data_IF_803640066314
#
_entry.id   IF_803640066314
#
_cell.length_a   1.000
_cell.length_b   1.000
_cell.length_c   1.000
_cell.angle_alpha   90.00
_cell.angle_beta   90.00
_cell.angle_gamma   90.00
#
_symmetry.space_group_name_H-M   'P 1'
#
loop_
_entity.id
_entity.type
_entity.pdbx_description
1 polymer ?
#
# COMPACT_ATOMS: atom_id res chain seq x y z
N UNK A 1 11.44 -6.42 -12.03
CA UNK A 1 13.02 -6.35 -11.94
C UNK A 1 13.54 -4.89 -11.05
N UNK A 2 13.26 -3.80 -11.36
CA UNK A 2 13.17 -2.43 -10.77
C UNK A 2 13.31 -2.53 -9.19
N UNK A 3 12.02 -2.95 -8.73
CA UNK A 3 11.62 -2.87 -7.59
C UNK A 3 12.60 -4.31 -6.71
N UNK A 4 12.85 -5.47 -7.00
CA UNK A 4 13.00 -6.86 -6.78
C UNK A 4 14.85 -6.00 -6.32
N UNK A 5 15.67 -5.33 -7.26
CA UNK A 5 17.01 -4.73 -7.00
C UNK A 5 16.64 -3.62 -5.94
N UNK A 6 15.51 -2.98 -5.91
CA UNK A 6 15.71 -1.98 -4.69
C UNK A 6 14.99 -2.66 -3.32
N UNK A 7 14.62 -4.01 -3.53
CA UNK A 7 14.60 -4.39 -2.29
C UNK A 7 15.87 -5.61 -1.48
N UNK A 8 16.64 -5.90 -2.76
CA UNK A 8 17.52 -6.79 -2.52
C UNK A 8 18.58 -5.85 -1.26
N UNK A 9 18.89 -4.18 -1.81
CA UNK A 9 19.54 -3.06 -1.14
C UNK A 9 19.08 -3.02 0.02
N UNK A 10 18.04 -3.25 0.54
CA UNK A 10 17.20 -3.26 1.51
C UNK A 10 16.92 -4.69 2.82
N UNK A 11 18.19 -5.99 1.74
CA UNK A 11 17.99 -6.91 2.59
C UNK A 11 16.60 -7.65 2.85
N UNK A 12 15.39 -7.02 2.07
CA UNK A 12 14.11 -7.72 1.81
C UNK A 12 13.94 -8.93 1.09
N UNK A 13 12.81 -9.21 0.73
CA UNK A 13 12.04 -9.91 -0.15
C UNK A 13 11.09 -9.76 -1.22
N UNK A 14 10.85 -10.16 -2.26
CA UNK A 14 9.66 -9.92 -2.67
C UNK A 14 8.90 -11.57 -2.97
N UNK A 15 7.34 -11.36 -2.68
CA UNK A 15 6.75 -12.80 -3.30
C UNK A 15 5.55 -12.74 -4.01
N UNK A 16 6.01 -12.60 -5.38
CA UNK A 16 4.94 -12.07 -6.79
C UNK A 16 4.10 -13.62 -6.50
N UNK A 17 2.91 -13.60 -6.68
CA UNK A 17 1.68 -14.53 -6.54
C UNK A 17 1.17 -14.36 -7.66
N UNK A 18 0.99 -15.62 -8.74
CA UNK A 18 0.42 -15.34 -10.07
C UNK A 18 -0.61 -16.65 -10.58
N UNK A 19 -1.57 -16.70 -11.15
CA UNK A 19 -2.75 -17.22 -11.00
C UNK A 19 -2.54 -18.57 -12.21
N UNK A 20 -1.77 -17.92 -13.45
CA UNK A 20 -1.83 -18.85 -14.31
C UNK A 20 -0.38 -19.46 -14.21
N UNK A 21 -0.50 -20.92 -13.97
CA UNK A 21 0.68 -21.69 -13.75
C UNK A 21 2.27 -21.22 -15.26
N UNK A 22 1.47 -21.00 -16.73
CA UNK A 22 2.02 -20.88 -17.48
C UNK A 22 3.17 -19.41 -17.21
N UNK A 23 2.67 -18.65 -17.45
CA UNK A 23 3.08 -17.34 -16.71
C UNK A 23 3.54 -16.86 -15.54
N UNK A 24 3.35 -18.15 -14.52
CA UNK A 24 4.47 -18.08 -13.60
C UNK A 24 5.67 -18.52 -13.73
N UNK A 25 5.72 -19.44 -14.80
CA UNK A 25 7.41 -19.92 -15.02
C UNK A 25 7.70 -19.15 -16.25
N UNK A 26 7.17 -18.12 -16.97
CA UNK A 26 7.68 -17.31 -17.33
C UNK A 26 7.76 -16.07 -17.05
N UNK A 27 7.67 -15.55 -15.92
CA UNK A 27 7.88 -14.65 -14.53
C UNK A 27 9.11 -15.04 -13.99
N UNK A 28 9.07 -16.17 -13.66
CA UNK A 28 10.54 -17.17 -13.08
C UNK A 28 11.54 -16.93 -14.06
N UNK A 29 11.49 -17.40 -14.95
CA UNK A 29 12.74 -17.03 -16.30
C UNK A 29 13.12 -15.89 -16.12
N UNK A 30 12.22 -15.29 -16.43
CA UNK A 30 12.26 -13.01 -16.36
C UNK A 30 13.10 -12.65 -15.59
N UNK A 31 12.73 -13.02 -13.54
CA UNK A 31 13.75 -13.01 -12.98
C UNK A 31 14.59 -13.80 -12.57
N UNK A 32 14.84 -14.65 -12.95
CA UNK A 32 16.17 -15.61 -13.30
C UNK A 32 17.57 -15.12 -14.17
N UNK A 33 16.92 -14.33 -15.56
CA UNK A 33 17.43 -14.08 -16.11
C UNK A 33 17.71 -12.62 -15.59
N UNK A 34 16.91 -12.12 -14.94
CA UNK A 34 17.25 -10.51 -14.54
C UNK A 34 18.05 -10.32 -12.72
N UNK A 35 19.05 -12.18 -12.54
CA UNK A 35 19.73 -12.39 -11.60
C UNK A 35 18.69 -11.34 -10.30
N UNK A 36 17.77 -12.34 -10.11
CA UNK A 36 17.27 -12.07 -9.22
C UNK A 36 16.45 -13.21 -8.40
N UNK A 37 16.89 -14.69 -8.06
CA UNK A 37 16.25 -15.51 -7.80
C UNK A 37 16.51 -15.68 -6.86
N UNK A 38 17.32 -14.99 -6.10
CA UNK A 38 17.68 -14.71 -4.43
C UNK A 38 16.91 -13.87 -3.75
N UNK A 39 16.25 -12.86 -4.33
CA UNK A 39 15.18 -12.20 -3.77
C UNK A 39 13.90 -12.41 -4.07
N UNK A 40 13.30 -12.31 -5.08
CA UNK A 40 12.03 -12.44 -5.59
C UNK A 40 11.54 -14.27 -5.83
N UNK A 41 10.80 -14.23 -4.96
CA UNK A 41 9.70 -15.69 -5.18
C UNK A 41 8.41 -15.79 -6.00
N UNK A 42 8.25 -16.41 -7.01
CA UNK A 42 6.97 -16.66 -7.58
C UNK A 42 6.39 -18.01 -7.79
N UNK A 43 4.71 -17.84 -6.97
CA UNK A 43 4.31 -18.56 -6.46
C UNK A 43 3.23 -18.61 -7.21
N UNK A 44 3.16 -20.13 -7.66
CA UNK A 44 1.49 -20.32 -8.91
C UNK A 44 0.41 -21.05 -8.25
N UNK A 45 -0.77 -19.74 -8.11
CA UNK A 45 -2.06 -20.10 -7.52
C UNK A 45 -3.37 -18.69 -7.21
N UNK A 46 -3.96 -19.01 -6.49
CA UNK A 46 -5.10 -18.18 -6.13
C UNK A 46 -4.17 -17.75 -5.01
N UNK A 47 -4.40 -15.74 -4.96
CA UNK A 47 -3.99 -15.19 -3.73
C UNK A 47 -4.80 -15.94 -2.30
N UNK A 48 -6.27 -15.88 -2.54
CA UNK A 48 -6.86 -16.74 -0.96
C UNK A 48 -6.30 -17.33 -0.45
N UNK A 49 -5.44 -18.80 -1.28
CA UNK A 49 -4.84 -19.68 -0.82
C UNK A 49 -3.40 -19.29 -0.14
N UNK A 50 -2.20 -18.73 -1.15
CA UNK A 50 -1.54 -18.20 -0.89
C UNK A 50 -0.98 -17.52 0.31
N UNK A 51 -1.73 -16.85 0.42
CA UNK A 51 -2.05 -15.45 1.51
C UNK A 51 -1.94 -16.66 3.43
N UNK A 52 -2.71 -17.39 2.99
CA UNK A 52 -2.68 -18.25 4.27
C UNK A 52 -1.40 -19.41 4.19
N UNK A 53 -0.96 -19.44 3.09
CA UNK A 53 0.48 -20.60 3.07
C UNK A 53 1.84 -19.32 3.47
N UNK A 54 1.56 -17.92 2.66
CA UNK A 54 2.61 -16.93 3.28
C UNK A 54 2.46 -17.18 5.06
N UNK A 55 1.67 -16.81 5.51
CA UNK A 55 1.09 -17.10 7.25
C UNK A 55 1.98 -18.46 7.68
N UNK A 56 1.39 -19.48 6.89
CA UNK A 56 2.18 -20.66 7.89
C UNK A 56 3.72 -20.86 7.16
N UNK A 57 4.54 -20.55 6.30
CA UNK A 57 5.98 -20.16 6.33
C UNK A 57 6.14 -19.44 6.72
N UNK A 58 5.72 -17.95 6.98
CA UNK A 58 6.55 -17.17 7.97
C UNK A 58 5.92 -16.70 9.22
N UNK A 59 6.28 -17.57 10.06
CA UNK A 59 5.90 -17.44 11.74
C UNK A 59 6.03 -16.15 12.37
N UNK A 60 7.24 -15.66 11.97
CA UNK A 60 7.26 -14.07 12.31
C UNK A 60 6.68 -13.17 12.05
N UNK A 61 5.85 -12.41 12.37
CA UNK A 61 4.62 -11.36 12.02
C UNK A 61 5.35 -10.41 12.52
N UNK A 62 5.41 -8.83 11.78
CA UNK A 62 4.73 -9.05 10.50
C UNK A 62 5.70 -8.96 9.47
N UNK A 63 5.22 -9.80 8.63
CA UNK A 63 5.90 -10.56 7.24
C UNK A 63 5.84 -8.86 6.15
N UNK A 64 4.82 -8.05 6.10
CA UNK A 64 4.35 -7.49 4.81
C UNK A 64 4.30 -6.16 5.30
N UNK A 65 5.63 -5.42 4.22
CA UNK A 65 5.98 -3.80 4.55
C UNK A 65 4.81 -3.18 3.61
N UNK A 66 4.74 -3.92 2.21
CA UNK A 66 4.51 -3.19 0.79
C UNK A 66 3.49 -4.38 -0.24
N UNK A 67 2.72 -4.11 0.03
CA UNK A 67 2.02 -5.05 -0.80
C UNK A 67 1.00 -4.39 -2.15
N UNK A 68 1.37 -4.95 -3.12
CA UNK A 68 1.06 -4.48 -4.60
C UNK A 68 -0.36 -4.78 -5.48
N UNK A 69 -1.29 -4.31 -5.94
CA UNK A 69 -2.06 -5.16 -6.11
C UNK A 69 -2.54 -4.60 -7.66
N UNK A 70 -2.33 -5.61 -8.43
CA UNK A 70 -2.57 -5.17 -9.77
C UNK A 70 -3.15 -6.71 -10.77
N UNK A 71 -3.41 -7.71 -9.37
CA UNK A 71 -4.82 -8.29 -10.27
C UNK A 71 -6.03 -8.22 -10.17
N UNK A 72 -7.29 -8.98 -10.38
CA UNK A 72 -8.61 -8.54 -10.43
C UNK A 72 -9.63 -7.45 -9.52
N UNK A 73 -9.52 -6.12 -9.76
CA UNK A 73 -10.51 -5.37 -8.35
C UNK A 73 -11.15 -5.38 -7.89
N UNK A 74 -12.35 -6.86 -7.93
CA UNK A 74 -13.30 -7.26 -6.94
C UNK A 74 -12.44 -8.48 -5.77
N UNK A 75 -10.94 -8.66 -6.15
CA UNK A 75 -10.39 -9.28 -5.02
C UNK A 75 -9.43 -8.26 -3.85
N UNK A 76 -9.37 -7.56 -3.77
CA UNK A 76 -8.04 -6.22 -3.83
C UNK A 76 -8.54 -6.42 -2.27
N UNK A 77 -9.51 -6.11 -1.78
CA UNK A 77 -10.34 -6.18 -0.23
C UNK A 77 -10.38 -7.39 0.31
N UNK A 78 -10.83 -8.20 -0.60
CA UNK A 78 -10.62 -9.98 0.28
C UNK A 78 -9.15 -10.20 0.62
N UNK A 79 -8.27 -9.91 -0.09
CA UNK A 79 -6.81 -9.76 0.04
C UNK A 79 -6.54 -9.34 1.04
N UNK A 80 -6.80 -7.96 1.26
CA UNK A 80 -6.05 -6.71 2.12
C UNK A 80 -6.95 -7.10 3.45
N UNK A 81 -7.89 -7.83 3.32
CA UNK A 81 -8.70 -8.09 4.65
C UNK A 81 -8.00 -9.50 5.23
N UNK A 82 -7.58 -10.52 4.67
CA UNK A 82 -7.16 -11.77 5.19
C UNK A 82 -6.03 -11.24 5.73
N UNK A 83 -5.09 -10.57 4.88
CA UNK A 83 -3.55 -10.33 5.34
C UNK A 83 -3.30 -9.40 6.86
N UNK A 84 -4.62 -8.73 6.80
CA UNK A 84 -4.81 -7.80 7.87
C UNK A 84 -5.05 -9.01 9.10
N UNK A 85 -6.09 -9.50 8.87
CA UNK A 85 -6.80 -10.96 9.69
C UNK A 85 -5.92 -11.90 10.03
N UNK A 86 -4.42 -12.14 9.31
CA UNK A 86 -4.10 -13.11 9.54
C UNK A 86 -2.64 -12.44 10.49
N UNK A 87 -2.79 -10.82 10.77
CA UNK A 87 -1.29 -9.89 11.20
C UNK A 87 -0.11 -9.82 10.42
N UNK A 88 -0.49 -10.16 9.20
CA UNK A 88 0.66 -10.01 8.05
C UNK A 88 1.14 -8.80 8.02
N UNK A 89 0.41 -7.63 8.18
CA UNK A 89 0.79 -6.31 7.70
C UNK A 89 1.85 -5.70 8.74
N UNK A 90 2.42 -5.11 8.25
CA UNK A 90 3.47 -4.33 9.29
C UNK A 90 2.72 -2.87 9.97
N UNK A 91 3.16 -2.47 11.12
CA UNK A 91 1.96 -1.38 11.76
C UNK A 91 2.26 0.04 10.89
N UNK A 92 3.25 0.43 9.98
CA UNK A 92 3.26 1.47 8.70
C UNK A 92 2.63 0.33 7.31
N UNK A 93 2.27 -0.56 6.92
CA UNK A 93 2.67 -1.50 5.85
C UNK A 93 1.59 -0.50 4.49
N UNK A 94 1.93 -0.35 3.48
CA UNK A 94 1.29 0.26 2.32
C UNK A 94 1.39 -0.94 1.11
N UNK A 95 -0.06 -0.46 1.06
CA UNK A 95 -0.91 -1.12 -0.05
C UNK A 95 -0.88 0.23 -1.53
N UNK A 96 -0.45 -0.59 -2.62
CA UNK A 96 -0.08 0.14 -3.62
C UNK A 96 -1.62 -0.63 -4.66
N UNK A 97 -2.53 0.11 -5.37
CA UNK A 97 -3.66 -0.82 -6.12
C UNK A 97 -3.70 -0.19 -7.26
N UNK A 98 -3.06 -0.68 -8.14
CA UNK A 98 -3.56 -0.38 -10.22
C UNK A 98 -4.93 -0.48 -10.09
N UNK A 99 -5.42 0.44 -11.24
CA UNK A 99 -6.31 0.20 -12.05
C UNK A 99 -7.76 0.01 -11.30
N UNK A 100 -7.59 1.53 -10.31
CA UNK A 100 -8.81 0.91 -9.08
C UNK A 100 -9.72 2.18 -9.48
N UNK A 101 -9.85 2.48 -11.02
CA UNK A 101 -11.34 3.38 -11.95
C UNK A 101 -11.23 2.58 -12.96
N UNK A 102 -10.67 2.28 -13.50
CA UNK A 102 -10.67 1.20 -14.72
C UNK A 102 -9.85 -0.22 -14.42
N UNK A 103 -10.73 -1.43 -14.93
CA UNK A 103 -11.55 -1.56 -15.05
C UNK A 103 -12.74 -1.47 -13.68
N UNK A 104 -11.90 -0.57 -12.43
CA UNK A 104 -12.63 -0.14 -11.03
C UNK A 104 -11.99 -1.30 -9.82
N UNK A 105 -12.09 -0.89 -8.82
CA UNK A 105 -11.92 -1.83 -7.83
C UNK A 105 -13.14 -0.80 -6.36
N UNK A 106 -14.42 -0.57 -6.45
CA UNK A 106 -15.08 0.19 -6.01
C UNK A 106 -15.37 -0.45 -4.48
N UNK A 107 -15.42 -2.02 -4.41
CA UNK A 107 -15.27 -2.34 -3.05
C UNK A 107 -14.17 -2.27 -1.95
N UNK A 108 -12.88 -2.25 -2.86
CA UNK A 108 -11.68 -1.95 -1.92
C UNK A 108 -11.75 -0.31 -1.55
N UNK A 109 -11.81 0.53 -2.60
CA UNK A 109 -11.96 2.01 -2.57
C UNK A 109 -12.89 2.23 -1.45
N UNK A 110 -14.25 1.97 -1.43
CA UNK A 110 -15.36 2.46 -0.23
C UNK A 110 -14.67 1.84 1.05
N UNK A 111 -13.62 0.55 1.17
CA UNK A 111 -13.46 0.60 2.47
C UNK A 111 -11.97 1.16 2.68
N UNK A 112 -11.00 1.40 2.03
CA UNK A 112 -9.91 2.34 2.20
C UNK A 112 -9.87 4.11 2.10
N UNK A 113 -10.99 4.15 1.74
CA UNK A 113 -11.24 5.68 1.66
C UNK A 113 -12.45 6.36 2.67
N UNK A 114 -13.69 5.37 2.78
CA UNK A 114 -15.05 5.72 3.15
C UNK A 114 -15.25 4.90 4.14
N UNK A 115 -14.94 3.85 4.72
CA UNK A 115 -14.93 3.38 5.96
C UNK A 115 -13.84 4.13 7.12
N UNK A 116 -13.99 4.30 8.43
CA UNK A 116 -13.57 4.24 9.70
C UNK A 116 -12.42 3.13 9.67
N UNK A 117 -10.98 3.53 9.27
CA UNK A 117 -10.15 1.98 9.48
C UNK A 117 -8.67 3.18 9.18
N UNK A 118 -7.79 1.49 9.60
CA UNK A 118 -6.52 1.67 9.60
C UNK A 118 -5.73 2.86 8.70
N UNK A 119 -6.54 3.25 7.91
CA UNK A 119 -6.13 3.46 6.63
C UNK A 119 -5.78 4.98 5.75
N UNK A 120 -5.20 5.68 5.88
CA UNK A 120 -4.85 6.60 4.96
C UNK A 120 -4.61 6.67 3.37
N UNK A 121 -5.51 7.30 2.75
CA UNK A 121 -5.54 6.86 1.26
C UNK A 121 -5.53 7.67 0.59
N UNK A 122 -4.69 8.07 -0.25
CA UNK A 122 -4.11 9.27 -1.66
C UNK A 122 -4.34 8.09 -2.58
N UNK A 123 -4.84 9.08 -4.06
CA UNK A 123 -5.01 8.21 -5.63
C UNK A 123 -4.01 9.11 -6.25
N UNK A 124 -3.34 8.65 -6.96
CA UNK A 124 -2.94 9.33 -8.38
C UNK A 124 -3.78 8.51 -9.68
N UNK A 125 -4.43 9.93 -10.38
CA UNK A 125 -4.53 9.89 -11.66
C UNK A 125 -3.46 9.76 -12.71
N UNK A 126 -3.68 8.30 -13.29
CA UNK A 126 -2.22 8.20 -14.04
C UNK A 126 -3.16 8.17 -15.29
N UNK A 127 -2.37 8.66 -16.70
CA UNK A 127 -3.18 8.28 -17.71
C UNK A 127 -1.74 7.17 -18.35
N UNK A 128 -2.95 6.13 -18.61
CA UNK A 128 -2.83 5.11 -19.35
C UNK A 128 -2.32 5.26 -20.69
N UNK A 129 -1.17 4.55 -20.90
CA UNK A 129 -0.30 4.61 -22.40
C UNK A 129 -0.46 3.79 -23.15
N UNK A 130 -1.39 2.81 -22.84
CA UNK A 130 -2.21 1.90 -23.18
C UNK A 130 -3.53 2.33 -24.23
N UNK A 131 -4.28 2.92 -22.96
CA UNK A 131 -5.78 2.44 -23.74
C UNK A 131 -6.35 4.10 -23.98
N UNK A 132 -5.20 4.72 -24.59
CA UNK A 132 -5.43 6.32 -25.92
C UNK A 132 -5.14 7.20 -24.34
N UNK A 133 -5.12 7.43 -23.61
CA UNK A 133 -4.55 8.79 -22.30
C UNK A 133 -6.16 8.82 -22.08
N UNK A 134 -6.73 7.39 -21.92
CA UNK A 134 -8.20 8.00 -20.51
C UNK A 134 -7.64 7.30 -19.22
N UNK A 135 -7.48 8.37 -18.33
CA UNK A 135 -7.42 8.15 -16.91
C UNK A 135 -7.96 7.06 -16.58
N UNK A 136 -6.65 7.15 -15.61
CA UNK A 136 -7.33 5.56 -14.15
C UNK A 136 -6.22 6.21 -13.07
N UNK A 137 -6.49 5.24 -12.39
CA UNK A 137 -6.46 5.67 -10.74
C UNK A 137 -5.28 4.74 -10.26
N UNK A 138 -4.08 4.94 -9.16
CA UNK A 138 -3.50 4.17 -8.81
C UNK A 138 -3.49 4.26 -7.45
N UNK A 139 -4.29 3.94 -6.67
CA UNK A 139 -4.31 4.05 -4.98
C UNK A 139 -3.02 3.50 -4.39
N UNK A 140 -2.71 4.62 -3.15
CA UNK A 140 -1.85 4.66 -2.15
C UNK A 140 -2.61 4.27 -0.94
N UNK A 141 -2.39 3.69 -0.28
CA UNK A 141 -2.98 3.67 1.33
C UNK A 141 -2.06 2.92 1.65
N UNK A 142 -1.78 4.19 3.09
CA UNK A 142 -1.00 3.90 4.40
C UNK A 142 -1.71 3.24 5.73
N UNK A 143 -1.10 2.46 6.15
CA UNK A 143 -1.28 2.12 7.55
C UNK A 143 -1.34 2.70 8.61
N UNK A 144 -2.12 3.85 9.32
CA UNK A 144 -1.91 4.35 10.36
C UNK A 144 -2.27 3.94 11.42
N UNK A 145 -2.35 3.45 11.59
CA UNK A 145 -3.46 1.99 13.32
C UNK A 145 -2.70 0.91 13.20
N UNK A 146 -2.06 0.24 13.90
CA UNK A 146 -2.51 -1.32 13.91
C UNK A 146 -3.74 -1.57 14.67
N UNK A 147 -4.29 -2.34 14.12
CA UNK A 147 -5.88 -3.16 14.47
C UNK A 147 -5.23 -3.17 16.11
N UNK A 148 -5.82 -2.71 16.94
CA UNK A 148 -5.53 -2.99 18.67
C UNK A 148 -6.37 -4.37 18.20
N UNK A 149 -6.18 -5.41 19.34
CA UNK A 149 -6.25 -6.56 19.37
C UNK A 149 -6.74 -5.98 21.21
N UNK A 150 -7.48 -5.57 21.46
CA UNK A 150 -8.72 -5.55 23.18
C UNK A 150 -8.33 -6.94 23.62
N UNK A 151 -7.33 -7.17 24.69
CA UNK A 151 -7.48 -8.17 25.04
C UNK A 151 -8.89 -8.46 25.88
N UNK A 152 -9.67 -9.51 25.95
CA UNK A 152 -10.89 -9.54 26.35
C UNK A 152 -12.00 -9.71 25.54
N UNK A 153 -11.90 -9.27 24.62
CA UNK A 153 -13.16 -9.17 23.37
C UNK A 153 -13.61 -10.27 23.09
N UNK A 154 -14.92 -10.95 23.44
CA UNK A 154 -15.18 -11.88 22.99
C UNK A 154 -15.20 -12.58 21.45
N UNK A 155 -14.54 -13.73 21.52
CA UNK A 155 -14.62 -14.11 19.51
C UNK A 155 -15.82 -13.58 18.69
N UNK A 156 -17.02 -12.97 19.69
CA UNK A 156 -18.56 -12.62 18.72
C UNK A 156 -18.55 -11.12 18.58
N UNK A 157 -17.83 -10.41 19.30
CA UNK A 157 -18.10 -8.76 18.97
C UNK A 157 -16.73 -8.65 18.11
N UNK A 158 -16.68 -9.32 17.08
CA UNK A 158 -15.82 -9.40 16.04
C UNK A 158 -16.60 -8.06 14.84
N UNK A 159 -16.34 -6.70 15.21
CA UNK A 159 -16.65 -5.45 14.48
C UNK A 159 -17.23 -6.01 12.75
N UNK A 160 -18.46 -6.04 13.23
CA UNK A 160 -18.83 -6.22 11.80
C UNK A 160 -18.44 -5.78 10.60
N UNK A 161 -17.26 -6.78 9.64
CA UNK A 161 -17.01 -6.45 8.06
C UNK A 161 -18.19 -5.69 7.94
N UNK A 162 -17.90 -3.83 7.53
CA UNK A 162 -18.97 -3.15 7.07
C UNK A 162 -19.36 -3.63 5.79
N UNK A 163 -20.77 -4.20 5.81
CA UNK A 163 -20.91 -4.47 4.19
C UNK A 163 -20.98 -3.95 3.36
N UNK A 164 -20.54 -3.42 2.65
CA UNK A 164 -20.23 -2.12 1.31
C UNK A 164 -22.12 -2.21 1.04
N UNK A 165 -22.64 -0.70 0.75
CA UNK A 165 -23.87 -0.25 0.26
C UNK A 165 -24.21 -1.14 -0.79
N UNK A 166 -25.22 -1.75 -1.35
CA UNK A 166 -25.72 -1.96 -2.39
C UNK A 166 -25.21 -1.10 -3.62
N UNK A 167 -25.09 0.11 -3.71
CA UNK A 167 -24.52 1.18 -4.91
C UNK A 167 -23.21 0.36 -4.85
N UNK A 168 -22.18 0.57 -3.99
CA UNK A 168 -20.66 -0.44 -3.92
C UNK A 168 -20.74 -1.48 -4.87
N UNK A 169 -21.68 -2.06 -4.12
CA UNK A 169 -22.14 -3.86 -4.44
C UNK A 169 -22.06 -4.08 -6.05
N UNK A 170 -23.00 -2.94 -6.33
CA UNK A 170 -23.78 -3.40 -7.80
C UNK A 170 -22.23 -2.66 -8.87
N UNK A 171 -21.72 -1.94 -8.70
CA UNK A 171 -21.11 -1.07 -9.12
C UNK A 171 -19.29 -1.87 -9.26
N UNK A 172 -19.02 -2.70 -8.25
CA UNK A 172 -18.21 -3.77 -8.55
C UNK A 172 -18.40 -4.82 -9.30
N UNK A 173 -19.63 -5.27 -9.80
CA UNK A 173 -20.19 -6.20 -10.70
C UNK A 173 -19.87 -4.99 -12.27
N UNK A 174 -20.59 -4.61 -12.18
CA UNK A 174 -19.96 -3.08 -12.95
C UNK A 174 -18.78 -3.42 -13.63
N UNK A 175 -18.21 -3.29 -12.77
CA UNK A 175 -16.72 -3.10 -13.11
C UNK A 175 -15.91 -4.49 -13.26
N UNK A 176 -16.50 -5.63 -12.61
CA UNK A 176 -15.70 -6.42 -13.18
C UNK A 176 -16.83 -7.62 -14.79
N UNK A 177 -17.72 -6.81 -14.71
CA UNK A 177 -18.44 -7.09 -16.38
C UNK A 177 -17.53 -6.34 -17.43
N UNK A 178 -17.01 -5.04 -16.94
CA UNK A 178 -16.41 -4.20 -17.64
C UNK A 178 -14.75 -4.73 -18.12
N UNK A 179 -14.21 -5.64 -17.53
CA UNK A 179 -12.87 -6.37 -17.19
C UNK A 179 -13.26 -7.59 -18.13
N UNK A 180 -14.23 -8.43 -17.76
CA UNK A 180 -14.67 -9.14 -18.86
C UNK A 180 -14.75 -8.91 -20.40
N UNK A 181 -15.06 -8.41 -20.73
CA UNK A 181 -15.54 -7.37 -22.27
C UNK A 181 -13.77 -7.04 -22.49
N UNK A 182 -13.13 -6.48 -21.83
CA UNK A 182 -11.82 -5.89 -22.31
C UNK A 182 -11.03 -7.05 -22.58
N UNK A 183 -11.14 -8.39 -21.65
CA UNK A 183 -10.41 -9.58 -22.31
C UNK A 183 -11.14 -10.26 -23.16
N UNK A 184 -12.14 -10.20 -23.68
CA UNK A 184 -13.07 -11.10 -24.94
C UNK A 184 -12.71 -10.24 -25.97
N UNK A 185 -13.03 -8.81 -26.09
CA UNK A 185 -13.13 -8.00 -26.81
C UNK A 185 -12.26 -6.62 -26.69
N UNK A 186 -12.21 -5.96 -27.82
CA UNK A 186 -11.62 -4.69 -27.98
C UNK A 186 -12.45 -3.78 -26.88
N UNK A 187 -12.49 -2.83 -26.06
CA UNK A 187 -13.60 -1.48 -25.80
C UNK A 187 -12.91 -0.39 -26.36
N UNK A 188 -13.75 -0.15 -27.16
CA UNK A 188 -13.32 1.83 -27.40
C UNK A 188 -12.85 2.74 -26.39
N UNK A 189 -11.57 3.32 -26.62
CA UNK A 189 -11.86 4.69 -25.85
C UNK A 189 -12.67 4.90 -25.58
N UNK A 190 -13.88 5.59 -26.10
CA UNK A 190 -14.94 6.45 -25.35
C UNK A 190 -16.30 5.78 -24.56
N UNK A 191 -15.74 4.44 -24.43
CA UNK A 191 -16.45 3.73 -23.82
C UNK A 191 -15.85 2.99 -22.52
N UNK A 192 -14.63 3.17 -22.64
CA UNK A 192 -13.71 3.49 -21.17
C UNK A 192 -13.86 4.98 -20.58
N UNK A 193 -13.89 6.12 -21.19
CA UNK A 193 -14.06 7.23 -21.06
C UNK A 193 -15.68 7.42 -19.82
N UNK A 194 -16.59 6.85 -20.90
CA UNK A 194 -17.84 6.88 -20.34
C UNK A 194 -18.09 5.81 -19.00
N UNK A 195 -17.37 4.70 -18.79
CA UNK A 195 -17.54 4.23 -18.01
C UNK A 195 -16.41 4.80 -16.60
N UNK A 196 -15.29 5.30 -16.99
CA UNK A 196 -14.92 6.29 -15.66
C UNK A 196 -15.48 6.91 -15.13
N UNK A 197 -16.39 7.79 -16.12
CA UNK A 197 -17.02 8.85 -15.33
C UNK A 197 -18.32 8.25 -14.65
N UNK A 198 -18.92 7.10 -14.81
CA UNK A 198 -19.89 6.48 -14.28
C UNK A 198 -19.16 6.13 -12.81
N UNK A 199 -18.19 5.78 -12.76
CA UNK A 199 -17.23 4.98 -12.02
C UNK A 199 -17.58 6.38 -11.42
N UNK A 200 -16.63 7.19 -11.19
CA UNK A 200 -16.50 8.49 -10.11
C UNK A 200 -17.04 9.26 -9.78
N UNK A 201 -18.44 9.37 -10.70
CA UNK A 201 -19.91 9.43 -10.07
C UNK A 201 -20.55 8.80 -8.87
N UNK A 202 -20.30 7.22 -9.77
CA UNK A 202 -21.01 6.81 -8.23
C UNK A 202 -20.34 6.33 -6.78
N UNK A 203 -18.97 6.16 -7.42
CA UNK A 203 -17.83 5.67 -5.96
C UNK A 203 -18.36 7.55 -5.11
N UNK A 204 -18.63 9.03 -5.72
CA UNK A 204 -18.47 10.35 -5.28
C UNK A 204 -20.35 10.39 -4.10
N UNK A 205 -20.94 9.59 -4.98
CA UNK A 205 -22.63 9.14 -4.31
C UNK A 205 -22.76 8.28 -3.55
N UNK A 206 -21.67 7.09 -3.05
CA UNK A 206 -21.28 6.12 -2.21
C UNK A 206 -20.50 7.18 -1.14
N UNK A 207 -20.08 8.46 -1.06
CA UNK A 207 -18.93 8.85 -0.17
C UNK A 207 -17.60 8.44 -0.37
N UNK A 208 -17.36 7.82 -1.50
CA UNK A 208 -15.47 7.45 -1.76
C UNK A 208 -15.13 9.11 -2.46
N UNK A 209 -14.45 9.63 -1.66
CA UNK A 209 -13.61 10.96 -1.93
C UNK A 209 -12.39 10.26 -1.37
N UNK A 210 -11.32 9.94 -2.49
CA UNK A 210 -10.49 9.60 -2.08
C UNK A 210 -9.38 11.30 -2.17
N UNK A 211 -8.52 11.11 -1.70
CA UNK A 211 -7.35 12.40 -1.85
C UNK A 211 -6.17 12.52 -2.57
N UNK A 212 -6.60 13.31 -3.94
CA UNK A 212 -5.99 12.99 -5.27
C UNK A 212 -4.53 13.92 -4.86
N UNK A 213 -3.62 13.63 -5.12
CA UNK A 213 -2.41 13.85 -5.09
C UNK A 213 -1.60 13.39 -6.56
N UNK A 214 -0.36 14.36 -6.83
CA UNK A 214 0.49 13.62 -7.58
C UNK A 214 1.91 12.54 -7.54
N UNK A 215 2.27 12.21 -8.26
CA UNK A 215 3.34 11.27 -7.62
C UNK A 215 4.52 11.56 -6.24
N UNK A 216 4.73 13.16 -6.42
CA UNK A 216 6.38 13.75 -5.84
C UNK A 216 5.01 13.76 -4.71
N UNK A 217 4.06 14.71 -4.76
CA UNK A 217 3.57 14.76 -3.59
C UNK A 217 3.09 13.57 -2.48
N UNK A 218 3.06 12.33 -2.73
CA UNK A 218 2.61 11.28 -2.94
C UNK A 218 3.78 10.45 -2.17
N UNK A 219 4.54 10.44 -2.62
CA UNK A 219 6.19 10.04 -2.57
C UNK A 219 6.74 10.97 -1.29
N UNK A 220 6.72 12.20 -1.46
CA UNK A 220 7.29 12.76 -0.21
C UNK A 220 6.50 12.68 0.77
N UNK A 221 4.93 12.75 1.32
CA UNK A 221 3.89 11.69 2.01
C UNK A 221 4.87 10.37 2.62
N UNK A 222 4.88 9.28 1.95
CA UNK A 222 5.37 8.64 2.60
C UNK A 222 7.18 8.38 2.93
N UNK A 223 7.70 9.56 2.63
CA UNK A 223 8.71 9.52 3.26
C UNK A 223 8.70 10.32 4.75
N UNK A 224 7.27 10.63 4.91
CA UNK A 224 7.09 11.08 6.38
C UNK A 224 6.77 9.60 7.32
N UNK A 225 7.54 9.16 8.39
CA UNK A 225 7.96 8.45 9.25
C UNK A 225 6.25 8.57 9.88
N UNK A 226 5.61 7.77 10.40
CA UNK A 226 4.35 8.24 11.59
C UNK A 226 4.56 7.54 12.50
N UNK A 227 5.83 6.60 12.78
CA UNK A 227 5.89 6.26 14.33
C UNK A 227 7.33 6.32 14.54
N UNK A 228 7.84 6.32 16.05
CA UNK A 228 9.19 6.89 16.11
C UNK A 228 9.80 5.76 16.41
N UNK A 229 9.24 4.47 16.01
CA UNK A 229 10.12 3.17 15.84
C UNK A 229 10.33 3.18 14.54
N UNK A 230 9.38 3.72 13.60
CA UNK A 230 9.92 3.84 12.14
C UNK A 230 11.15 4.74 11.84
N UNK A 231 11.08 5.63 12.54
CA UNK A 231 12.00 7.03 12.55
C UNK A 231 13.26 6.16 12.96
N UNK A 232 13.28 5.49 13.91
CA UNK A 232 14.65 5.16 14.58
C UNK A 232 15.36 4.06 13.55
N UNK A 233 14.80 3.22 13.08
CA UNK A 233 14.96 2.15 11.52
C UNK A 233 15.59 2.91 10.72
N UNK A 234 14.83 4.11 10.48
CA UNK A 234 15.53 5.10 9.63
C UNK A 234 16.72 5.20 9.77
N UNK A 235 17.29 5.59 11.03
CA UNK A 235 17.80 6.25 11.96
C UNK A 235 19.30 5.15 11.69
N UNK A 236 18.56 4.23 11.59
CA UNK A 236 19.94 3.33 11.99
C UNK A 236 20.62 2.82 10.84
N UNK A 237 20.06 2.92 9.39
CA UNK A 237 20.68 2.61 8.34
C UNK A 237 21.93 3.34 8.13
N UNK A 238 22.43 2.59 7.18
CA UNK A 238 23.98 2.45 6.55
C UNK A 238 23.78 3.86 5.69
N UNK A 239 23.34 4.01 5.29
CA UNK A 239 23.09 5.73 4.35
C UNK A 239 22.63 6.54 4.76
N UNK A 240 22.09 6.63 6.21
CA UNK A 240 21.86 7.57 7.22
C UNK A 240 23.36 8.55 7.76
N UNK A 241 22.97 10.34 7.41
CA UNK A 241 24.50 10.93 7.22
C UNK A 241 24.43 11.33 8.31
N UNK A 242 23.15 12.13 8.42
CA UNK A 242 22.73 13.41 9.82
C UNK A 242 21.28 13.43 9.96
N UNK A 243 20.89 13.95 11.47
CA UNK A 243 19.80 14.31 11.53
C UNK A 243 19.98 15.69 12.45
N UNK A 244 18.84 16.93 11.09
CA UNK A 244 18.56 17.90 12.00
C UNK A 244 17.32 17.89 12.66
N UNK A 245 17.58 18.46 13.89
CA UNK A 245 16.04 18.75 14.82
C UNK A 245 15.69 20.18 15.14
N UNK A 246 14.81 20.18 14.65
CA UNK A 246 14.22 22.05 14.75
C UNK A 246 12.64 21.80 15.73
N UNK A 247 12.99 22.77 16.47
CA UNK A 247 11.95 23.26 17.58
C UNK A 247 10.87 23.98 16.76
N UNK A 248 9.53 24.02 16.65
CA UNK A 248 8.84 25.40 16.11
C UNK A 248 7.58 25.50 17.15
N UNK A 249 7.98 26.29 18.13
CA UNK A 249 6.67 26.37 18.73
C UNK A 249 6.73 25.18 20.04
N UNK A 250 5.52 24.03 19.58
CA UNK A 250 4.82 23.11 20.12
C UNK A 250 4.79 22.09 19.01
N UNK A 251 6.11 22.09 17.95
CA UNK A 251 5.62 21.63 17.19
C UNK A 251 8.00 20.80 17.21
N UNK A 252 8.14 19.75 17.39
CA UNK A 252 9.41 19.19 17.46
C UNK A 252 9.61 17.91 15.80
N UNK A 253 10.25 18.98 15.07
CA UNK A 253 10.44 18.32 13.88
C UNK A 253 11.99 17.67 13.04
N UNK A 254 11.99 16.61 13.26
CA UNK A 254 13.23 15.41 13.37
C UNK A 254 13.40 14.94 11.74
N UNK A 255 14.17 15.36 11.21
CA UNK A 255 14.78 15.54 9.50
C UNK A 255 16.08 14.89 9.58
N UNK A 256 15.84 13.81 9.36
CA UNK A 256 17.08 12.86 8.77
C UNK A 256 17.57 12.65 7.15
N UNK A 257 18.45 12.69 6.95
CA UNK A 257 19.00 13.33 5.75
C UNK A 257 19.64 11.56 5.27
N UNK A 258 19.41 11.19 4.21
CA UNK A 258 19.91 9.81 3.81
C UNK A 258 20.24 9.87 2.72
N UNK A 259 21.28 8.95 1.56
CA UNK A 259 21.67 8.81 0.46
C UNK A 259 20.75 9.54 -0.66
N UNK A 260 19.34 9.29 -0.81
CA UNK A 260 18.58 9.72 -2.25
C UNK A 260 17.40 11.05 -1.25
N UNK A 261 17.16 10.35 -0.11
CA UNK A 261 15.68 10.88 0.65
C UNK A 261 15.88 12.10 1.77
N UNK A 262 14.89 13.26 2.14
CA UNK A 262 15.16 13.20 3.53
C UNK A 262 13.59 12.91 4.41
N UNK A 263 14.12 12.38 5.18
CA UNK A 263 12.51 11.31 5.75
C UNK A 263 12.35 13.08 7.06
N UNK A 264 11.00 13.21 7.42
CA UNK A 264 10.77 13.85 8.65
C UNK A 264 9.96 13.31 9.34
N UNK A 265 9.98 13.83 10.47
CA UNK A 265 9.15 13.23 11.67
C UNK A 265 8.23 14.48 12.48
N UNK A 266 7.32 14.86 12.48
CA UNK A 266 6.84 16.17 13.52
C UNK A 266 6.47 14.93 15.04
N UNK A 267 6.42 15.71 15.91
CA UNK A 267 5.94 15.22 17.58
C UNK A 267 5.56 16.70 18.08
N UNK A 268 4.18 16.52 18.43
CA UNK A 268 3.83 17.44 19.17
C UNK A 268 4.25 17.05 20.76
N UNK A 269 4.32 16.13 20.87
CA UNK A 269 4.57 16.00 22.22
C UNK A 269 6.14 16.01 22.78
N UNK A 270 6.42 16.73 23.74
CA UNK A 270 7.56 17.25 24.41
C UNK A 270 8.47 16.60 25.13
N UNK A 271 7.68 15.47 25.83
CA UNK A 271 8.46 14.29 26.64
C UNK A 271 8.67 12.96 25.48
N UNK A 272 8.20 12.88 24.79
CA UNK A 272 8.45 11.79 23.74
C UNK A 272 9.73 12.47 22.38
N UNK A 273 9.81 13.62 22.18
CA UNK A 273 10.82 13.98 21.59
C UNK A 273 11.65 14.37 22.40
N UNK A 274 12.08 14.53 23.41
CA UNK A 274 13.55 13.90 24.25
C UNK A 274 13.81 12.75 23.80
N UNK A 275 12.38 11.95 24.35
CA UNK A 275 13.08 10.69 24.43
C UNK A 275 13.32 10.17 23.06
N UNK A 276 13.01 10.21 22.06
CA UNK A 276 13.37 10.10 20.81
C UNK A 276 14.81 10.76 20.22
N UNK A 277 15.03 11.96 20.85
CA UNK A 277 16.33 12.19 20.33
C UNK A 277 17.65 11.38 21.46
N UNK A 278 17.70 11.20 22.79
CA UNK A 278 18.10 10.54 23.22
C UNK A 278 18.44 8.82 22.59
N UNK A 279 16.78 8.31 21.81
CA UNK A 279 17.38 6.87 21.21
C UNK A 279 17.70 7.30 20.03
N UNK A 280 18.14 8.44 19.33
CA UNK A 280 18.93 8.43 18.24
C UNK A 280 20.62 8.20 18.20
N UNK A 281 20.68 7.16 17.31
CA UNK A 281 22.04 6.46 17.38
C UNK A 281 23.39 7.57 17.77
N UNK A 282 24.37 6.95 18.15
CA UNK A 282 25.52 7.64 18.32
C UNK A 282 26.44 8.18 17.16
N UNK A 283 26.27 7.05 16.10
CA UNK A 283 26.98 7.77 14.71
C UNK A 283 26.30 8.45 13.72
N UNK A 284 25.18 9.01 14.31
CA UNK A 284 24.53 9.57 13.31
C UNK A 284 24.64 11.18 13.69
N UNK A 285 24.70 12.02 12.93
CA UNK A 285 25.51 13.72 13.17
C UNK A 285 24.03 14.15 13.92
N UNK A 286 23.76 15.02 15.18
CA UNK A 286 23.08 15.57 15.54
C UNK A 286 23.05 16.82 15.52
N UNK A 287 22.35 18.04 14.19
CA UNK A 287 22.41 18.69 14.45
C UNK A 287 21.22 20.22 14.77
N UNK A 288 21.09 20.72 15.95
CA UNK A 288 20.30 21.59 16.11
C UNK A 288 20.05 22.79 15.81
N UNK A 289 18.91 22.89 15.54
CA UNK A 289 18.42 24.56 14.41
C UNK A 289 17.16 25.38 15.09
#
# INVERSE_FOLDING_TARGET
VRLGSAVRDWGGQVISMELDPVLACVARDMIAWAGLSDVVEVWAGHSEQLVGQLHARRPEHPAVDLAFFDQRGSRFWEDLESLDQLGLLSEEAVIVADNTLKPGAPTFLWHVCAVDGPWETRVVAVKDFGSFGVEDWMSVSRRVQARVQEPGCPEGSREAVRRPPRAVRDLDWEADEMRWKSVDAHVPPEEWRAFARLMEARLAGAEVKPLMGDLASIADWLKSPLTTKGFLQIARRKDARSVKIKKNGTETKFKIRCSTYLYTLVMTDKAKAEKLKQSLPPSLQKKEI
#
